data_IF_338670269105
#
_entry.id   IF_338670269105
#
_cell.length_a   1.000
_cell.length_b   1.000
_cell.length_c   1.000
_cell.angle_alpha   90.00
_cell.angle_beta   90.00
_cell.angle_gamma   90.00
#
_symmetry.space_group_name_H-M   'P 1'
#
loop_
_entity.id
_entity.type
_entity.pdbx_description
1 polymer ?
#
# COMPACT_ATOMS: atom_id res chain seq x y z
N UNK A 1 19.93 -4.27 -6.27
CA UNK A 1 19.20 -3.51 -6.83
C UNK A 1 18.00 -4.14 -6.54
N UNK A 2 16.73 -3.46 -6.46
CA UNK A 2 15.61 -3.91 -5.93
C UNK A 2 15.30 -5.35 -6.82
N UNK A 3 14.94 -6.29 -6.62
CA UNK A 3 14.15 -7.57 -6.97
C UNK A 3 13.04 -6.79 -7.93
N UNK A 4 12.74 -7.41 -9.56
CA UNK A 4 12.20 -7.32 -10.07
C UNK A 4 10.47 -7.04 -9.63
N UNK A 5 10.52 -8.07 -8.47
CA UNK A 5 8.84 -8.06 -7.69
C UNK A 5 8.79 -6.66 -6.98
N UNK A 6 9.84 -6.15 -6.45
CA UNK A 6 9.74 -5.35 -5.40
C UNK A 6 10.22 -3.99 -6.50
N UNK A 7 10.29 -3.90 -8.02
CA UNK A 7 10.58 -2.55 -8.35
C UNK A 7 8.95 -1.91 -8.71
N UNK A 8 8.85 -0.08 -8.19
CA UNK A 8 8.16 0.41 -8.37
C UNK A 8 6.78 0.39 -9.27
N UNK A 9 5.78 0.43 -8.39
CA UNK A 9 4.64 0.20 -9.38
C UNK A 9 4.06 1.87 -9.50
N UNK A 10 4.07 2.60 -10.63
CA UNK A 10 3.82 4.31 -11.08
C UNK A 10 2.12 4.31 -11.70
N UNK A 11 1.63 5.23 -10.98
CA UNK A 11 0.17 5.83 -11.24
C UNK A 11 0.81 6.99 -12.11
N UNK A 12 0.12 7.03 -13.32
CA UNK A 12 -0.02 8.01 -14.09
C UNK A 12 -0.83 8.99 -13.28
N UNK A 13 -0.64 10.35 -13.85
CA UNK A 13 -1.55 11.82 -13.64
C UNK A 13 -2.74 11.24 -13.84
N UNK A 14 -3.87 11.62 -12.85
CA UNK A 14 -4.87 10.75 -13.26
C UNK A 14 -5.38 9.61 -13.69
N UNK A 15 -4.52 8.99 -13.54
CA UNK A 15 -5.37 7.29 -13.27
C UNK A 15 -6.40 7.14 -12.51
N UNK A 16 -5.94 7.24 -11.44
CA UNK A 16 -6.60 7.30 -10.08
C UNK A 16 -6.98 8.43 -9.56
N UNK A 17 -7.53 9.77 -10.05
CA UNK A 17 -7.54 10.82 -9.94
C UNK A 17 -6.76 11.46 -8.98
N UNK A 18 -4.85 10.88 -9.00
CA UNK A 18 -4.16 12.09 -8.65
C UNK A 18 -3.61 13.21 -9.74
N UNK A 19 -3.06 13.84 -8.89
CA UNK A 19 -2.56 15.61 -9.91
C UNK A 19 -1.98 15.29 -10.69
N UNK A 20 -0.90 14.43 -10.06
CA UNK A 20 0.32 14.26 -10.92
C UNK A 20 1.43 12.57 -10.25
N UNK A 21 1.46 12.38 -11.09
CA UNK A 21 2.29 10.73 -11.15
C UNK A 21 2.86 10.29 -9.74
N UNK A 22 2.69 9.54 -9.51
CA UNK A 22 3.10 9.09 -7.93
C UNK A 22 3.45 7.62 -8.29
N UNK A 23 4.52 6.81 -7.44
CA UNK A 23 5.45 5.96 -7.67
C UNK A 23 5.32 5.32 -6.10
N UNK A 24 5.01 4.31 -6.29
CA UNK A 24 4.75 3.79 -4.70
C UNK A 24 5.65 1.64 -4.95
N UNK A 25 5.50 1.13 -3.14
CA UNK A 25 5.95 0.26 -3.07
C UNK A 25 5.06 -0.53 -4.21
N UNK A 26 5.04 -1.75 -4.33
CA UNK A 26 4.10 -3.11 -4.92
C UNK A 26 2.41 -3.79 -3.57
N UNK A 27 3.56 -3.55 -2.91
CA UNK A 27 2.62 -3.72 -1.35
C UNK A 27 1.66 -2.33 -1.41
N UNK A 28 1.63 -0.90 -1.09
CA UNK A 28 1.61 0.14 -1.00
C UNK A 28 0.26 -0.20 -1.08
N UNK A 29 -0.68 0.42 -0.31
CA UNK A 29 -2.37 -0.19 -0.50
C UNK A 29 -2.60 1.52 -0.68
N UNK A 30 -3.40 1.82 -1.75
CA UNK A 30 -4.18 2.89 -2.85
C UNK A 30 -5.56 2.95 -2.41
N UNK A 31 -5.84 3.91 -1.53
CA UNK A 31 -7.44 4.22 -1.27
C UNK A 31 -8.22 4.01 -2.82
N UNK A 32 -9.38 3.25 -2.88
CA UNK A 32 -9.89 3.00 -3.90
C UNK A 32 -11.56 3.50 -3.36
N UNK A 33 -11.94 4.66 -4.36
CA UNK A 33 -13.29 4.68 -4.11
C UNK A 33 -14.18 5.33 -5.35
N UNK A 34 -15.11 4.09 -6.04
CA UNK A 34 -15.62 3.51 -7.15
C UNK A 34 -16.98 3.23 -6.84
N UNK A 35 -17.60 3.28 -7.98
CA UNK A 35 -19.35 2.41 -7.63
C UNK A 35 -18.51 0.72 -7.67
N UNK A 36 -18.08 0.03 -8.09
CA UNK A 36 -17.67 -0.98 -8.03
C UNK A 36 -16.84 -1.35 -6.73
N UNK A 37 -16.69 -0.31 -5.88
CA UNK A 37 -16.18 -1.16 -4.29
C UNK A 37 -17.58 -1.20 -3.58
N UNK A 38 -18.61 -0.45 -3.54
CA UNK A 38 -20.02 -1.25 -2.75
C UNK A 38 -20.52 -2.42 -3.77
N UNK A 39 -20.33 -2.54 -5.01
CA UNK A 39 -20.72 -3.73 -5.38
C UNK A 39 -20.52 -4.89 -5.54
N UNK A 40 -18.96 -4.84 -4.57
CA UNK A 40 -18.12 -6.10 -5.05
C UNK A 40 -17.95 -6.46 -3.80
N UNK A 41 -17.62 -5.47 -2.80
CA UNK A 41 -16.96 -5.81 -0.98
C UNK A 41 -17.81 -5.14 -0.29
N UNK A 42 -19.18 -4.21 -0.78
CA UNK A 42 -20.00 -3.94 -0.06
C UNK A 42 -19.60 -2.54 0.87
N UNK A 43 -18.31 -1.88 0.51
CA UNK A 43 -18.26 -0.85 1.20
C UNK A 43 -17.62 0.49 0.63
N UNK A 44 -17.88 1.38 0.79
CA UNK A 44 -17.83 2.93 -0.41
C UNK A 44 -16.32 3.15 -1.08
N UNK A 45 -15.72 3.21 0.03
CA UNK A 45 -14.12 2.45 -0.23
C UNK A 45 -13.03 1.65 -0.14
N UNK A 46 -12.25 1.22 -0.34
CA UNK A 46 -11.31 0.33 -0.20
C UNK A 46 -9.76 0.31 0.08
N UNK A 47 -9.28 -0.44 0.55
CA UNK A 47 -7.53 -0.30 0.38
C UNK A 47 -7.05 -1.55 -0.25
N UNK A 48 -6.75 -1.29 -1.97
CA UNK A 48 -5.82 -2.16 -2.38
C UNK A 48 -4.64 -1.88 -2.68
N UNK A 49 -3.74 -2.98 -2.74
CA UNK A 49 -2.42 -2.87 -2.82
C UNK A 49 -1.89 -2.36 -4.61
N UNK A 50 -0.98 -1.65 -4.76
CA UNK A 50 -0.72 -0.89 -5.83
C UNK A 50 -0.42 -2.40 -7.20
N UNK A 51 0.26 -3.09 -6.88
CA UNK A 51 0.11 -4.24 -8.05
C UNK A 51 -1.07 -4.84 -8.33
N UNK A 52 -2.10 -4.88 -7.38
CA UNK A 52 -2.99 -5.66 -7.97
C UNK A 52 -4.21 -4.47 -9.06
N UNK A 53 -3.94 -3.13 -9.02
CA UNK A 53 -4.00 -1.93 -9.76
C UNK A 53 -3.24 -1.91 -11.27
N UNK A 54 -2.37 -2.83 -11.41
CA UNK A 54 -1.70 -3.00 -12.55
C UNK A 54 -2.08 -3.43 -13.82
N UNK A 55 -2.50 -2.21 -14.73
CA UNK A 55 -3.15 -2.10 -16.22
C UNK A 55 -2.48 -2.49 -17.23
N UNK A 56 -1.12 -2.01 -17.15
CA UNK A 56 -0.33 -2.60 -18.28
C UNK A 56 -0.58 -1.05 -19.17
N UNK A 57 -1.05 0.41 -19.09
CA UNK A 57 -1.76 1.04 -19.97
C UNK A 57 -0.75 2.72 -19.20
N UNK A 58 -2.06 3.06 -17.91
CA UNK A 58 -1.19 4.06 -17.07
C UNK A 58 -1.24 3.43 -15.75
N UNK A 59 -1.11 2.56 -14.94
CA UNK A 59 -0.66 2.25 -13.81
C UNK A 59 0.54 0.57 -14.44
N UNK A 60 1.54 1.22 -14.08
CA UNK A 60 2.42 0.45 -14.69
C UNK A 60 3.91 -0.08 -13.66
N UNK A 61 4.22 -1.32 -13.80
CA UNK A 61 5.36 -1.98 -12.60
C UNK A 61 6.83 -1.51 -13.00
N UNK A 62 7.57 -0.94 -12.87
CA UNK A 62 8.88 -0.28 -13.50
C UNK A 62 9.60 -2.04 -13.54
N UNK A 63 11.21 -1.62 -14.61
CA UNK A 63 11.37 -3.06 -14.69
C UNK A 63 13.06 -3.03 -13.69
N UNK A 64 12.92 -2.55 -12.69
CA UNK A 64 13.83 -2.56 -11.63
C UNK A 64 14.45 -1.05 -11.25
N UNK A 65 15.67 -1.33 -10.63
CA UNK A 65 16.58 0.14 -10.24
C UNK A 65 17.23 -0.22 -8.93
N UNK A 66 17.46 0.84 -8.43
CA UNK A 66 17.66 1.82 -6.91
C UNK A 66 16.48 2.21 -6.64
N UNK A 67 15.52 2.04 -5.61
CA UNK A 67 14.39 2.64 -4.89
C UNK A 67 14.93 2.31 -3.66
N UNK A 68 14.28 3.61 -3.01
CA UNK A 68 14.43 4.10 -1.40
C UNK A 68 12.68 3.77 -1.32
N UNK A 69 12.63 2.79 0.11
CA UNK A 69 10.88 2.86 0.11
C UNK A 69 10.71 3.46 1.69
N UNK A 70 10.16 4.60 1.66
CA UNK A 70 10.04 5.69 3.05
C UNK A 70 8.26 5.00 3.57
N UNK A 71 8.51 4.29 4.83
CA UNK A 71 7.41 4.26 5.77
C UNK A 71 7.05 4.95 7.10
N UNK A 72 5.62 5.20 7.11
CA UNK A 72 5.56 6.39 7.67
C UNK A 72 4.58 5.65 9.00
N UNK A 73 5.07 5.48 9.87
CA UNK A 73 4.50 4.60 11.09
C UNK A 73 3.28 6.11 11.72
N UNK A 74 2.31 5.63 12.65
CA UNK A 74 1.41 6.77 12.79
C UNK A 74 1.59 5.38 14.64
N UNK A 75 0.24 6.03 15.60
CA UNK A 75 -0.11 5.74 16.99
C UNK A 75 -1.04 4.48 16.13
N UNK A 76 -2.00 4.80 14.73
CA UNK A 76 -3.02 3.94 14.44
C UNK A 76 -3.28 3.91 13.12
N UNK A 77 -3.39 2.97 12.17
CA UNK A 77 -3.15 2.93 11.15
C UNK A 77 -4.20 4.04 10.48
N UNK A 78 -3.43 5.37 9.54
CA UNK A 78 -3.99 6.06 8.87
C UNK A 78 -4.42 6.23 7.56
N UNK A 79 -4.78 7.29 6.85
CA UNK A 79 -5.13 7.48 5.30
C UNK A 79 -4.16 8.84 5.25
N UNK A 80 -3.28 8.86 4.39
CA UNK A 80 -2.34 9.89 4.04
C UNK A 80 -2.22 10.13 2.68
N UNK A 81 -2.06 11.56 2.20
CA UNK A 81 -2.48 12.17 1.09
C UNK A 81 -0.75 12.04 0.62
N UNK A 82 -1.05 11.86 -0.94
CA UNK A 82 0.23 12.06 -1.66
C UNK A 82 -0.36 12.53 -2.85
N UNK A 83 0.53 13.49 -3.45
CA UNK A 83 -0.03 14.04 -5.39
C UNK A 83 -1.22 14.26 -5.44
N UNK A 84 -2.41 14.50 -4.31
CA UNK A 84 -3.33 14.29 -4.47
C UNK A 84 -4.67 13.54 -4.58
N UNK A 85 -3.65 11.95 -4.24
CA UNK A 85 -4.54 10.89 -3.76
C UNK A 85 -4.33 10.25 -2.20
N UNK A 86 -5.13 9.56 -1.95
CA UNK A 86 -5.61 9.17 -0.84
C UNK A 86 -4.84 7.21 -1.00
N UNK A 87 -4.02 7.06 -0.05
CA UNK A 87 -3.22 5.98 0.15
C UNK A 87 -2.85 5.99 1.90
N UNK A 88 -2.04 4.17 2.02
CA UNK A 88 -2.70 4.45 3.60
C UNK A 88 -1.06 4.49 4.20
N UNK A 89 -1.03 4.97 5.37
CA UNK A 89 0.14 4.46 6.43
C UNK A 89 0.61 3.36 6.77
N UNK A 90 1.85 3.28 6.93
CA UNK A 90 2.41 2.01 7.10
C UNK A 90 1.38 0.97 8.40
N UNK A 91 1.13 0.09 8.17
CA UNK A 91 0.64 -0.79 8.75
C UNK A 91 1.38 -2.14 8.99
N UNK A 92 2.13 -2.31 10.25
CA UNK A 92 3.01 -3.26 10.38
C UNK A 92 2.34 -4.83 10.32
N UNK A 93 0.88 -5.07 10.54
CA UNK A 93 0.53 -6.36 10.54
C UNK A 93 -0.08 -6.54 9.52
N UNK A 94 0.01 -5.86 7.97
CA UNK A 94 -0.19 -5.99 6.71
C UNK A 94 0.50 -6.64 5.86
N UNK A 95 1.63 -5.93 5.80
CA UNK A 95 2.87 -6.29 5.58
C UNK A 95 3.46 -7.61 6.38
N UNK A 96 4.51 -8.46 5.73
CA UNK A 96 5.41 -8.77 6.35
C UNK A 96 6.82 -8.37 6.68
N UNK A 97 7.03 -8.49 7.64
CA UNK A 97 8.13 -7.55 8.79
C UNK A 97 9.59 -7.83 7.68
N UNK A 98 9.72 -8.79 6.58
CA UNK A 98 10.94 -9.24 6.09
C UNK A 98 11.38 -8.15 5.03
N UNK A 99 10.32 -7.20 4.78
CA UNK A 99 10.75 -6.43 3.77
C UNK A 99 11.25 -4.89 4.25
N UNK A 100 10.96 -5.42 5.74
CA UNK A 100 12.09 -3.90 6.80
C UNK A 100 13.72 -4.28 6.30
N UNK A 101 14.32 -3.10 5.88
CA UNK A 101 16.00 -3.18 6.51
C UNK A 101 16.25 -3.80 8.03
N UNK A 102 17.06 -4.55 8.73
CA UNK A 102 17.31 -5.41 9.90
C UNK A 102 17.69 -4.40 11.07
N UNK A 103 17.97 -2.78 10.84
CA UNK A 103 17.88 -1.49 11.87
C UNK A 103 16.22 -1.08 11.56
N UNK A 104 15.75 -0.86 10.83
CA UNK A 104 14.56 -0.27 11.29
C UNK A 104 13.41 -1.13 11.54
N UNK A 105 13.69 -2.52 11.69
CA UNK A 105 12.97 -3.63 11.79
C UNK A 105 13.24 -3.39 13.18
N UNK A 106 13.96 -3.64 13.56
CA UNK A 106 14.64 -3.36 15.37
C UNK A 106 14.28 -2.33 16.25
N UNK A 107 14.55 -1.48 15.52
CA UNK A 107 13.79 0.06 16.25
C UNK A 107 12.26 -0.04 15.95
N UNK A 108 11.35 -0.39 15.23
CA UNK A 108 10.23 -0.70 15.18
C UNK A 108 9.62 -1.70 16.24
N UNK A 109 10.25 -3.09 16.97
CA UNK A 109 9.93 -3.41 17.45
C UNK A 109 10.47 -3.25 18.76
N UNK A 110 11.49 -1.91 19.03
CA UNK A 110 11.83 -1.55 20.41
C UNK A 110 10.51 -0.48 20.85
N UNK A 111 10.11 0.57 19.82
CA UNK A 111 9.05 1.05 20.04
C UNK A 111 7.95 0.71 20.29
N UNK A 112 7.27 -0.62 19.44
CA UNK A 112 5.98 -1.28 19.57
C UNK A 112 6.63 -2.76 19.93
N UNK A 113 7.27 -2.72 21.15
CA UNK A 113 7.51 -4.52 21.60
C UNK A 113 6.44 -5.73 21.22
N UNK A 114 4.95 -5.18 21.30
CA UNK A 114 4.04 -6.11 21.19
C UNK A 114 3.90 -6.54 20.02
N UNK A 115 4.34 -5.96 18.92
CA UNK A 115 4.53 -6.90 17.34
C UNK A 115 5.43 -7.72 17.18
N UNK A 116 6.42 -8.09 17.98
CA UNK A 116 7.04 -8.79 18.21
C UNK A 116 6.30 -10.83 18.33
N UNK A 117 5.07 -10.53 19.36
CA UNK A 117 4.56 -11.36 19.54
C UNK A 117 2.90 -11.58 18.72
N UNK A 118 2.47 -10.63 18.75
CA UNK A 118 1.45 -10.17 18.01
C UNK A 118 1.00 -9.36 16.61
N UNK A 119 1.11 -9.32 16.00
CA UNK A 119 1.46 -8.36 14.57
C UNK A 119 0.15 -7.47 14.61
N UNK A 120 -1.06 -7.95 14.83
CA UNK A 120 -2.56 -7.55 15.11
C UNK A 120 -2.47 -6.71 16.26
N UNK A 121 -1.87 -6.86 17.01
CA UNK A 121 -1.82 -5.71 18.16
C UNK A 121 -1.37 -3.86 17.69
N UNK A 122 -1.16 -4.10 16.95
CA UNK A 122 -1.06 -2.56 16.55
C UNK A 122 -2.38 -2.09 16.16
N UNK A 123 -3.52 -3.30 16.18
CA UNK A 123 -4.82 -2.51 15.92
C UNK A 123 -5.33 -3.18 14.92
N UNK A 124 -6.76 -2.39 14.00
CA UNK A 124 -6.92 -2.52 12.62
C UNK A 124 -6.32 -1.82 11.64
N UNK A 125 -6.74 -1.67 10.25
CA UNK A 125 -6.42 -0.81 9.04
C UNK A 125 -7.63 0.08 9.20
N UNK A 126 -7.18 1.70 8.98
CA UNK A 126 -8.14 2.56 8.34
C UNK A 126 -9.21 2.37 8.13
N UNK A 127 -9.43 0.92 7.00
CA UNK A 127 -10.11 0.55 5.99
C UNK A 127 -10.25 -0.55 5.63
N UNK A 128 -11.10 -1.18 4.69
CA UNK A 128 -11.55 -1.88 4.96
C UNK A 128 -10.56 -3.09 3.52
N UNK A 129 -9.69 -3.68 3.92
CA UNK A 129 -8.36 -3.85 2.89
C UNK A 129 -8.71 -5.34 2.34
N UNK A 130 -8.53 -4.77 0.66
CA UNK A 130 -8.98 -6.29 -0.27
C UNK A 130 -8.09 -6.98 -0.15
N UNK A 131 -8.19 -8.22 -0.46
CA UNK A 131 -7.24 -9.51 -0.37
C UNK A 131 -6.67 -10.19 -1.68
N UNK A 132 -5.47 -10.39 -2.06
CA UNK A 132 -4.96 -10.78 -3.41
C UNK A 132 -6.09 -10.15 -4.51
N UNK A 133 -5.95 -10.96 -5.29
CA UNK A 133 -6.54 -10.76 -6.65
C UNK A 133 -7.92 -10.12 -6.97
N UNK A 134 -8.22 -9.86 -5.82
CA UNK A 134 -9.86 -9.50 -6.23
C UNK A 134 -9.87 -7.93 -6.31
N UNK A 135 -8.54 -7.00 -5.40
CA UNK A 135 -8.21 -6.08 -6.09
C UNK A 135 -8.67 -5.45 -7.62
N UNK A 136 -7.93 -6.79 -8.34
CA UNK A 136 -7.80 -6.43 -10.09
C UNK A 136 -9.16 -6.02 -10.41
N UNK A 137 -10.25 -6.67 -10.01
CA UNK A 137 -11.55 -5.90 -10.01
C UNK A 137 -11.82 -4.37 -10.42
N UNK A 138 -11.09 -3.75 -9.60
CA UNK A 138 -10.84 -2.63 -9.20
C UNK A 138 -9.88 -1.74 -10.27
N UNK A 139 -9.22 -2.77 -11.07
CA UNK A 139 -7.88 -2.14 -12.35
C UNK A 139 -8.64 -1.50 -13.57
N UNK A 140 -8.59 -0.16 -13.54
CA UNK A 140 -9.21 0.21 -14.83
C UNK A 140 -8.60 -0.07 -16.00
#
# INVERSE_FOLDING_TARGET
MAAPEMAPITFAAGSIGNEAPISVSPQHRMLIRDARTQLYFGEEEVLVAAKHLVNGRDVIQGSGGAVTYHHILFDQHEIVFSNGVQSESYHPGATSLPGLDPRARSELLELFPELRANPIAYGPAARVSVRGQHGRLLAA
#
